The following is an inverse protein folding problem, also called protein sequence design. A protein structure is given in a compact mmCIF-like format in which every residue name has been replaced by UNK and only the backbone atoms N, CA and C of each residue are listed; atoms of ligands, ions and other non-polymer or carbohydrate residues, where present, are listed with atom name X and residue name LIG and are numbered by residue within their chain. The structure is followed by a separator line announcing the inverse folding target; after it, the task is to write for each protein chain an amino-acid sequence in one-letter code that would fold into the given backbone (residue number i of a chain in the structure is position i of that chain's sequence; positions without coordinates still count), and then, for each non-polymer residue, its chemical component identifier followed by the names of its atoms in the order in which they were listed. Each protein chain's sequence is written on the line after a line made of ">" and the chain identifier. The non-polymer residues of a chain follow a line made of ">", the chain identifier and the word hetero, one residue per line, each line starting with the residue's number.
data_IF_141702456883
#
_entry.id   IF_141702456883
#
_cell.length_a   1.000
_cell.length_b   1.000
_cell.length_c   1.000
_cell.angle_alpha   90.00
_cell.angle_beta   90.00
_cell.angle_gamma   90.00
#
_symmetry.space_group_name_H-M   'P 1'
#
loop_
_entity.id
_entity.type
_entity.pdbx_description
1 polymer ?
#
# COMPACT_ATOMS: atom_id res chain seq x y z
N UNK A 1 9.18 -25.86 7.95
CA UNK A 1 10.03 -26.41 6.68
C UNK A 1 9.31 -26.01 5.31
N UNK A 2 10.67 -25.10 4.44
CA UNK A 2 9.93 -24.39 3.11
C UNK A 2 10.12 -25.25 2.70
N UNK A 3 9.05 -25.30 1.64
CA UNK A 3 9.10 -26.68 0.46
C UNK A 3 9.87 -25.55 -0.57
N UNK A 4 11.37 -26.64 -0.21
CA UNK A 4 12.37 -26.39 -1.26
C UNK A 4 12.63 -26.87 -2.85
N UNK A 5 12.11 -26.38 -3.76
CA UNK A 5 12.61 -26.65 -5.02
C UNK A 5 13.67 -27.84 -5.23
N UNK A 6 13.02 -29.04 -5.50
CA UNK A 6 14.21 -30.02 -5.61
C UNK A 6 15.20 -29.63 -6.64
N UNK A 7 16.29 -29.95 -6.82
CA UNK A 7 17.44 -29.78 -7.75
C UNK A 7 16.64 -30.47 -9.38
N UNK A 8 16.18 -31.55 -9.12
CA UNK A 8 15.36 -32.03 -10.29
C UNK A 8 14.27 -31.07 -11.15
N UNK A 9 13.86 -30.56 -10.02
CA UNK A 9 12.51 -29.22 -10.38
C UNK A 9 13.27 -28.09 -11.36
N UNK A 10 14.86 -27.64 -10.25
CA UNK A 10 15.67 -26.61 -11.30
C UNK A 10 16.29 -27.09 -12.44
N UNK A 11 16.24 -28.39 -12.32
CA UNK A 11 16.97 -28.71 -14.15
C UNK A 11 15.65 -28.66 -15.14
N UNK A 12 14.63 -29.33 -14.75
CA UNK A 12 13.97 -29.04 -15.61
C UNK A 12 12.91 -27.94 -16.04
N UNK A 13 13.35 -26.89 -15.32
CA UNK A 13 12.57 -25.69 -14.99
C UNK A 13 13.76 -24.73 -16.10
N UNK A 14 15.02 -25.32 -15.68
CA UNK A 14 15.86 -24.23 -16.67
C UNK A 14 15.47 -24.64 -18.06
N UNK A 15 15.32 -26.40 -18.47
CA UNK A 15 15.15 -26.66 -19.94
C UNK A 15 14.25 -26.39 -20.77
N UNK A 16 12.84 -26.33 -19.87
CA UNK A 16 12.06 -25.49 -20.10
C UNK A 16 11.96 -24.27 -20.45
N UNK A 17 11.93 -22.86 -19.98
CA UNK A 17 12.37 -22.22 -19.95
C UNK A 17 13.47 -21.13 -20.20
N UNK A 18 13.93 -20.30 -21.79
CA UNK A 18 14.91 -19.79 -22.15
C UNK A 18 15.32 -18.45 -20.90
N UNK A 19 15.03 -18.71 -19.80
CA UNK A 19 15.59 -17.27 -19.11
C UNK A 19 16.88 -17.63 -17.84
N UNK A 20 17.24 -16.52 -17.92
CA UNK A 20 18.64 -16.27 -16.82
C UNK A 20 18.12 -16.28 -15.81
N UNK A 21 18.34 -17.73 -14.86
CA UNK A 21 18.29 -17.77 -13.28
C UNK A 21 19.25 -17.01 -12.51
N UNK A 22 18.63 -16.18 -11.85
CA UNK A 22 19.80 -15.25 -10.62
C UNK A 22 19.44 -15.90 -9.50
N UNK A 23 20.30 -16.21 -8.82
CA UNK A 23 20.34 -16.96 -7.25
C UNK A 23 19.68 -15.70 -6.33
N UNK A 24 20.79 -14.49 -6.52
CA UNK A 24 20.52 -13.27 -5.35
C UNK A 24 19.56 -12.31 -5.72
N UNK A 25 19.69 -11.77 -6.60
CA UNK A 25 18.83 -10.93 -7.31
C UNK A 25 18.14 -10.24 -8.89
N UNK A 26 17.58 -9.67 -8.92
CA UNK A 26 17.17 -9.69 -10.38
C UNK A 26 17.09 -7.91 -10.46
N UNK A 27 17.42 -7.60 -11.83
CA UNK A 27 17.27 -5.67 -11.93
C UNK A 27 16.08 -6.16 -13.24
N UNK A 28 15.52 -4.81 -12.66
CA UNK A 28 13.89 -5.03 -13.39
C UNK A 28 13.43 -3.44 -13.48
N UNK A 29 13.69 -3.10 -14.86
CA UNK A 29 13.27 -1.63 -15.18
C UNK A 29 14.18 -0.47 -14.30
N UNK A 30 15.31 -0.98 -14.17
CA UNK A 30 16.37 0.26 -13.34
C UNK A 30 15.86 -0.22 -11.27
N UNK A 31 15.12 -0.78 -11.11
CA UNK A 31 14.80 -1.54 -9.36
C UNK A 31 15.91 -2.65 -9.20
N UNK A 32 16.29 -2.80 -8.34
CA UNK A 32 16.80 -4.43 -7.90
C UNK A 32 15.77 -5.01 -7.28
N UNK A 33 15.12 -6.10 -7.58
CA UNK A 33 14.82 -7.20 -6.42
C UNK A 33 15.43 -8.53 -5.89
N UNK A 34 15.57 -7.89 -4.74
CA UNK A 34 16.54 -8.99 -3.87
C UNK A 34 15.41 -10.43 -3.31
N UNK A 35 16.10 -11.24 -3.45
CA UNK A 35 15.79 -12.53 -3.03
C UNK A 35 15.30 -12.54 -1.55
N UNK A 36 15.42 -11.33 -0.66
CA UNK A 36 15.40 -10.79 0.39
C UNK A 36 14.74 -9.85 0.64
N UNK A 37 13.49 -9.87 1.44
CA UNK A 37 12.92 -8.56 1.33
C UNK A 37 13.63 -7.23 2.02
N UNK A 38 13.96 -8.20 2.88
CA UNK A 38 14.82 -7.24 4.20
C UNK A 38 15.98 -6.03 3.54
N UNK A 39 16.66 -6.68 2.41
CA UNK A 39 17.86 -5.88 1.58
C UNK A 39 16.98 -5.37 0.28
N UNK A 40 15.76 -5.38 -0.10
CA UNK A 40 15.30 -4.39 -1.02
C UNK A 40 15.81 -2.68 -0.73
N UNK A 41 15.63 -2.60 0.42
CA UNK A 41 16.14 -1.03 0.96
C UNK A 41 17.47 -0.68 0.87
N UNK A 42 18.05 -1.65 1.22
CA UNK A 42 19.51 -1.23 0.96
C UNK A 42 19.78 -1.26 -0.26
N UNK A 43 19.27 -2.07 -1.45
CA UNK A 43 19.59 -2.26 -2.49
C UNK A 43 19.38 -1.17 -3.36
N UNK A 44 18.16 -1.07 -3.42
CA UNK A 44 17.53 0.40 -4.32
C UNK A 44 17.36 1.96 -3.52
N UNK A 45 17.30 1.92 -2.32
CA UNK A 45 17.65 3.35 -1.85
C UNK A 45 18.86 4.21 -1.86
N UNK A 46 19.53 3.23 -0.43
CA UNK A 46 21.23 3.79 -0.88
C UNK A 46 21.44 4.42 -2.19
N UNK A 47 21.81 3.67 -3.01
CA UNK A 47 22.33 4.15 -4.20
C UNK A 47 21.89 4.88 -4.78
N UNK A 48 20.43 5.26 -4.68
CA UNK A 48 19.59 6.51 -5.46
C UNK A 48 20.04 7.58 -4.72
N UNK A 49 20.18 7.42 -2.95
CA UNK A 49 20.62 8.48 -2.59
C UNK A 49 22.22 9.18 -2.26
N UNK A 50 22.92 8.17 -2.75
CA UNK A 50 24.35 8.28 -2.54
C UNK A 50 24.31 8.97 -4.38
N UNK A 51 23.79 8.58 -5.37
CA UNK A 51 23.75 9.39 -6.52
C UNK A 51 23.23 10.21 -7.13
N UNK A 52 22.41 10.66 -5.95
CA UNK A 52 21.43 11.88 -6.15
C UNK A 52 22.23 12.87 -5.42
N UNK A 53 22.86 12.70 -4.18
CA UNK A 53 23.85 14.04 -3.43
C UNK A 53 24.93 14.26 -4.70
N UNK A 54 25.82 13.01 -4.94
CA UNK A 54 26.86 13.46 -6.06
C UNK A 54 26.61 14.40 -7.26
N UNK A 55 25.26 14.31 -7.85
CA UNK A 55 24.59 14.74 -9.25
C UNK A 55 24.77 16.01 -8.02
N UNK A 56 23.66 16.42 -6.85
CA UNK A 56 23.80 17.90 -6.46
C UNK A 56 25.37 18.48 -6.47
N UNK A 57 25.78 17.91 -5.50
CA UNK A 57 27.35 18.59 -5.72
C UNK A 57 27.94 18.75 -7.15
N UNK A 58 27.71 17.94 -8.37
CA UNK A 58 27.79 18.61 -9.53
C UNK A 58 27.46 19.73 -10.44
N UNK A 59 26.07 19.98 -9.50
CA UNK A 59 24.90 20.66 -10.45
C UNK A 59 25.30 21.67 -9.05
N UNK A 60 25.93 21.77 -8.24
CA UNK A 60 26.51 23.09 -7.25
C UNK A 60 27.44 24.33 -7.94
N UNK A 61 28.18 23.54 -8.94
CA UNK A 61 28.88 24.64 -9.58
C UNK A 61 28.73 25.48 -10.77
N UNK A 62 27.84 25.23 -11.36
CA UNK A 62 26.86 26.33 -11.96
C UNK A 62 26.43 26.57 -11.32
N UNK A 63 25.97 28.51 -11.90
CA UNK A 63 25.33 29.39 -11.76
C UNK A 63 24.38 29.43 -11.57
N UNK A 64 23.38 28.64 -11.31
CA UNK A 64 22.21 28.55 -11.17
C UNK A 64 21.01 29.08 -9.95
N UNK A 65 20.18 30.55 -10.53
CA UNK A 65 19.54 30.56 -9.02
C UNK A 65 18.81 30.04 -8.30
N UNK A 66 18.63 30.50 -6.81
CA UNK A 66 18.05 29.44 -5.95
C UNK A 66 16.65 28.74 -6.03
N UNK A 67 16.02 29.42 -7.05
CA UNK A 67 14.64 29.25 -7.79
C UNK A 67 14.67 28.14 -8.87
N UNK A 68 15.86 28.39 -9.51
CA UNK A 68 16.06 27.12 -10.72
C UNK A 68 16.45 26.06 -9.85
N UNK A 69 17.36 25.99 -8.29
CA UNK A 69 17.76 24.53 -8.18
C UNK A 69 16.63 24.16 -7.37
N UNK A 70 15.57 24.95 -6.75
CA UNK A 70 14.37 24.25 -6.44
C UNK A 70 13.28 23.52 -7.68
N UNK A 71 13.40 24.20 -8.53
CA UNK A 71 12.67 23.79 -9.84
C UNK A 71 13.40 22.75 -10.58
N UNK A 72 14.60 22.46 -10.17
CA UNK A 72 15.91 21.40 -10.84
C UNK A 72 14.95 19.98 -9.63
N UNK A 73 15.36 20.33 -8.57
CA UNK A 73 14.73 19.07 -7.63
C UNK A 73 13.24 18.49 -7.95
N UNK A 74 12.41 19.91 -8.08
CA UNK A 74 11.31 19.44 -8.64
C UNK A 74 10.77 18.33 -9.90
N UNK A 75 11.66 18.92 -10.84
CA UNK A 75 11.53 18.36 -12.59
C UNK A 75 12.27 17.04 -12.32
N UNK A 76 13.70 17.32 -11.68
CA UNK A 76 14.89 16.34 -12.15
C UNK A 76 15.07 14.69 -10.98
N UNK A 77 15.03 15.59 -9.96
CA UNK A 77 14.76 14.90 -8.96
C UNK A 77 13.66 14.13 -7.98
N UNK A 78 12.86 14.79 -7.71
CA UNK A 78 11.97 14.57 -6.97
C UNK A 78 10.65 13.23 -8.23
N UNK A 79 10.82 12.98 -10.07
CA UNK A 79 10.62 11.72 -10.23
C UNK A 79 11.03 10.44 -10.26
N UNK A 80 12.47 10.61 -10.40
CA UNK A 80 13.27 9.74 -9.91
C UNK A 80 13.08 9.08 -8.45
N UNK A 81 12.75 9.69 -7.70
CA UNK A 81 12.44 8.63 -6.32
C UNK A 81 10.65 8.44 -5.94
N UNK A 82 9.90 9.26 -6.79
CA UNK A 82 8.75 8.81 -7.05
C UNK A 82 8.57 7.77 -7.61
N UNK A 83 9.41 7.37 -8.58
CA UNK A 83 9.24 5.69 -9.36
C UNK A 83 9.76 5.13 -8.55
N UNK A 84 10.75 5.30 -8.00
CA UNK A 84 11.11 4.12 -6.46
C UNK A 84 10.35 3.92 -5.63
N UNK A 85 9.79 5.01 -5.07
CA UNK A 85 8.62 4.67 -4.31
C UNK A 85 7.42 3.66 -4.16
N UNK A 86 6.77 4.12 -5.48
CA UNK A 86 6.45 3.18 -5.94
C UNK A 86 6.41 2.04 -6.64
N UNK A 87 6.98 1.51 -7.38
CA UNK A 87 7.91 -0.08 -8.05
C UNK A 87 8.27 -0.54 -6.44
N UNK A 88 9.33 -0.32 -5.42
CA UNK A 88 9.63 -0.69 -4.23
C UNK A 88 9.11 0.14 -2.73
N UNK A 89 7.57 -0.43 -2.59
CA UNK A 89 6.83 -0.22 -1.59
C UNK A 89 7.86 -0.98 0.13
N UNK A 90 8.56 -0.73 0.46
CA UNK A 90 9.02 -0.81 1.19
C UNK A 90 9.37 0.07 2.45
N UNK A 91 9.86 0.13 3.74
CA UNK A 91 9.73 0.93 4.95
C UNK A 91 11.41 1.44 4.35
N UNK A 92 10.96 3.01 4.78
CA UNK A 92 12.08 3.85 4.80
C UNK A 92 12.34 4.49 5.53
N UNK A 93 13.45 4.30 6.68
CA UNK A 93 14.02 5.15 7.99
C UNK A 93 13.92 6.43 8.00
N UNK A 94 13.69 7.23 8.93
CA UNK A 94 13.47 8.72 9.28
C UNK A 94 15.12 9.68 8.93
N UNK A 95 15.79 8.34 9.31
CA UNK A 95 17.40 9.15 9.15
C UNK A 95 17.23 9.61 7.70
N UNK A 96 17.40 8.72 6.37
CA UNK A 96 17.25 8.41 5.22
C UNK A 96 16.47 9.90 4.50
N UNK A 97 15.83 10.36 4.79
CA UNK A 97 14.74 11.43 4.76
C UNK A 97 15.26 12.78 5.40
N UNK A 98 15.98 12.39 6.59
CA UNK A 98 17.05 13.79 7.08
C UNK A 98 17.98 13.94 6.08
N UNK A 99 18.84 12.93 5.96
CA UNK A 99 20.28 13.15 5.33
C UNK A 99 19.62 13.74 3.76
N UNK A 100 18.77 13.24 3.05
CA UNK A 100 18.49 13.99 1.20
C UNK A 100 18.00 15.31 1.87
N UNK A 101 17.07 15.73 3.11
CA UNK A 101 16.91 17.14 3.09
C UNK A 101 17.95 18.17 3.78
N UNK A 102 18.68 17.29 4.01
CA UNK A 102 20.10 18.03 4.45
C UNK A 102 21.00 18.80 3.28
N UNK A 103 21.08 17.27 2.15
CA UNK A 103 21.51 17.54 1.25
C UNK A 103 20.50 18.39 0.45
N UNK A 104 19.60 18.76 -0.01
CA UNK A 104 18.68 19.87 -0.91
C UNK A 104 18.96 21.09 -0.23
N UNK A 105 18.86 21.15 1.63
CA UNK A 105 19.03 22.84 1.64
C UNK A 105 20.47 23.07 1.65
N UNK A 106 21.71 22.26 1.11
CA UNK A 106 23.05 22.35 1.41
C UNK A 106 23.17 22.65 -0.07
N UNK A 107 22.17 22.08 -0.80
CA UNK A 107 22.23 22.43 -2.55
C UNK A 107 21.46 23.91 -2.87
N UNK A 108 20.51 24.11 -2.25
CA UNK A 108 19.77 25.19 -2.40
C UNK A 108 20.17 26.75 -2.11
N UNK A 109 21.44 26.66 -1.01
CA UNK A 109 21.56 27.86 0.09
C UNK A 109 23.48 27.23 0.03
N UNK A 110 23.98 26.70 -0.41
CA UNK A 110 25.24 26.72 -0.74
C UNK A 110 26.02 26.28 1.00
N UNK A 111 27.09 26.88 0.60
CA UNK A 111 27.38 26.90 1.92
C UNK A 111 26.72 27.77 3.09
N UNK A 112 26.11 28.61 2.79
CA UNK A 112 25.73 29.90 3.52
C UNK A 112 24.20 28.98 4.45
N UNK A 113 23.61 29.54 5.24
CA UNK A 113 23.12 29.27 6.44
C UNK A 113 21.52 29.31 5.32
N UNK A 114 20.43 28.22 6.29
CA UNK A 114 19.05 28.54 5.14
C UNK A 114 18.31 30.14 5.61
N UNK A 115 17.93 30.56 4.79
CA UNK A 115 17.25 31.96 5.14
C UNK A 115 15.84 32.10 5.43
N UNK A 116 15.29 30.44 5.04
CA UNK A 116 13.92 30.20 5.22
C UNK A 116 13.86 29.23 5.88
N UNK A 117 12.83 28.57 6.27
CA UNK A 117 12.88 27.82 7.20
C UNK A 117 12.02 26.51 6.38
N UNK A 118 12.82 25.29 6.28
CA UNK A 118 12.21 24.04 5.01
C UNK A 118 10.57 23.82 5.15
N UNK A 119 10.14 24.24 6.31
CA UNK A 119 8.32 24.12 6.50
C UNK A 119 7.85 24.84 5.36
N UNK A 120 8.72 26.22 5.38
CA UNK A 120 8.01 27.29 4.89
C UNK A 120 8.49 27.16 3.34
N UNK A 121 9.47 26.56 3.06
CA UNK A 121 9.93 26.56 1.64
C UNK A 121 9.22 25.31 0.79
N UNK A 122 8.83 24.39 1.48
CA UNK A 122 7.73 23.22 1.02
C UNK A 122 6.25 23.59 1.10
N UNK A 123 5.92 24.76 1.77
CA UNK A 123 4.43 24.99 1.47
C UNK A 123 3.93 25.54 -0.15
N UNK A 124 2.71 25.45 -0.25
CA UNK A 124 2.73 25.62 -1.59
C UNK A 124 2.70 27.62 -1.68
N UNK A 125 2.90 27.90 -3.42
CA UNK A 125 3.10 28.82 -3.64
C UNK A 125 1.63 30.16 -3.52
N UNK A 126 0.51 29.44 -3.51
CA UNK A 126 -0.80 29.72 -2.91
C UNK A 126 -0.69 30.39 -1.26
N UNK A 127 -0.16 29.33 -0.32
CA UNK A 127 0.47 29.57 0.97
C UNK A 127 1.33 30.38 1.24
N UNK A 128 2.32 31.24 0.53
CA UNK A 128 3.05 31.96 0.65
C UNK A 128 4.75 31.13 0.71
N UNK A 129 4.66 29.89 0.30
CA UNK A 129 6.00 29.16 -0.05
C UNK A 129 6.39 29.39 -1.19
N UNK A 130 7.55 28.77 -1.04
CA UNK A 130 8.47 28.17 -2.47
C UNK A 130 8.29 26.83 -3.46
N UNK A 131 7.58 25.75 -2.71
CA UNK A 131 6.95 24.40 -2.94
C UNK A 131 7.45 23.89 -3.33
N UNK A 132 8.87 23.21 -2.45
CA UNK A 132 10.04 23.05 -2.51
C UNK A 132 9.40 21.14 -2.13
N UNK A 133 9.33 20.10 -2.90
CA UNK A 133 8.89 18.63 -2.64
C UNK A 133 9.27 17.89 -1.38
N UNK A 134 7.88 17.88 -0.25
CA UNK A 134 8.63 17.40 0.58
C UNK A 134 8.55 16.01 0.77
N UNK A 135 9.38 15.53 0.39
CA UNK A 135 9.88 14.03 -0.16
C UNK A 135 9.18 12.66 0.68
N UNK A 136 8.79 12.61 2.23
CA UNK A 136 8.64 12.33 3.10
C UNK A 136 6.91 11.96 2.89
N UNK A 137 6.04 13.36 2.56
CA UNK A 137 4.68 12.90 2.43
C UNK A 137 4.62 12.81 0.78
N UNK A 138 5.18 12.94 -0.16
CA UNK A 138 5.47 11.93 -1.31
C UNK A 138 5.61 10.69 -1.52
N UNK A 139 6.37 9.86 -0.68
CA UNK A 139 6.54 8.53 0.01
C UNK A 139 5.32 8.10 0.41
N UNK A 140 4.60 9.00 1.37
CA UNK A 140 3.54 8.65 2.13
C UNK A 140 1.88 8.75 1.19
N UNK A 141 2.44 9.10 0.49
CA UNK A 141 1.20 9.59 -0.75
C UNK A 141 1.38 8.50 -1.44
N UNK A 142 2.23 7.89 -2.00
CA UNK A 142 2.59 6.67 -3.21
C UNK A 142 2.20 5.21 -2.57
N UNK A 143 2.52 5.74 -1.13
CA UNK A 143 1.91 4.34 -0.26
C UNK A 143 0.29 4.26 -0.13
N UNK A 144 -0.06 5.33 0.18
CA UNK A 144 -1.54 5.53 0.27
C UNK A 144 -2.33 5.19 -1.25
N UNK A 145 -1.66 5.51 -2.67
CA UNK A 145 -2.40 5.68 -3.78
C UNK A 145 -2.08 3.59 -3.29
N UNK A 146 -0.92 3.08 -3.38
CA UNK A 146 -1.29 1.33 -3.29
C UNK A 146 -2.24 0.92 -2.56
N UNK A 147 -2.48 1.72 -1.42
CA UNK A 147 -4.15 1.14 -0.23
C UNK A 147 -5.04 1.67 -0.87
N UNK A 148 -5.22 2.67 -1.48
CA UNK A 148 -6.26 2.95 -2.67
C UNK A 148 -6.62 1.93 -3.45
N UNK A 149 -5.64 1.65 -4.00
CA UNK A 149 -6.02 0.21 -5.04
C UNK A 149 -6.62 -1.12 -4.47
N UNK A 150 -6.54 -1.21 -3.07
CA UNK A 150 -6.78 -2.38 -2.46
C UNK A 150 -8.68 -2.26 -2.44
N UNK A 151 -8.99 -1.07 -2.24
CA UNK A 151 -10.43 -0.57 -2.09
C UNK A 151 -11.22 -0.53 -3.18
N UNK A 152 -10.91 -0.95 -4.20
CA UNK A 152 -11.53 -0.62 -5.85
C UNK A 152 -11.56 -1.94 -6.23
N UNK A 153 -13.18 -2.40 -6.21
CA UNK A 153 -13.91 -3.20 -7.03
C UNK A 153 -14.41 -2.78 -8.18
N UNK A 154 -14.33 -3.55 -8.90
CA UNK A 154 -13.63 -4.69 -9.08
C UNK A 154 -11.66 -3.91 -9.86
N UNK A 155 -10.84 -5.35 -9.39
CA UNK A 155 -9.47 -5.11 -9.20
C UNK A 155 -9.11 -4.42 -10.54
N UNK A 156 -8.84 -3.19 -11.11
CA UNK A 156 -8.40 -2.76 -12.17
C UNK A 156 -6.82 -3.36 -12.40
N UNK A 157 -5.88 -4.11 -11.39
CA UNK A 157 -4.81 -4.07 -11.29
C UNK A 157 -4.31 -5.30 -11.04
N UNK A 158 -3.47 -5.74 -11.95
CA UNK A 158 -3.19 -7.53 -11.73
C UNK A 158 -2.72 -7.67 -10.28
N UNK A 159 -1.82 -6.65 -10.22
CA UNK A 159 -1.33 -7.39 -8.94
C UNK A 159 -2.12 -7.33 -7.19
N UNK A 160 -3.06 -6.77 -7.69
CA UNK A 160 -4.15 -6.34 -6.28
C UNK A 160 -4.65 -7.57 -6.64
N UNK A 161 -5.15 -8.57 -7.80
CA UNK A 161 -5.95 -9.70 -7.53
C UNK A 161 -4.96 -11.14 -7.00
N UNK A 162 -3.28 -10.37 -7.49
CA UNK A 162 -2.44 -11.74 -7.30
C UNK A 162 -2.52 -11.39 -5.43
N UNK A 163 -2.32 -10.02 -5.02
CA UNK A 163 -2.53 -9.85 -3.34
C UNK A 163 -3.53 -10.39 -2.83
N UNK A 164 -4.70 -10.02 -3.09
CA UNK A 164 -6.80 -11.37 -2.65
C UNK A 164 -6.21 -12.37 -2.95
N UNK A 165 -5.53 -12.85 -4.16
CA UNK A 165 -5.50 -14.68 -3.65
C UNK A 165 -4.57 -15.03 -2.57
N UNK A 166 -3.33 -14.30 -2.04
CA UNK A 166 -3.02 -14.57 -0.67
C UNK A 166 -3.54 -14.40 0.43
N UNK A 167 -4.71 -13.56 0.35
CA UNK A 167 -5.70 -12.82 1.17
C UNK A 167 -6.38 -13.78 1.75
N UNK A 168 -6.82 -14.39 2.89
CA UNK A 168 -7.97 -15.61 3.04
C UNK A 168 -9.85 -14.70 3.37
N UNK A 169 -9.18 -13.46 3.55
CA UNK A 169 -10.34 -12.23 3.34
C UNK A 169 -9.87 -11.19 2.63
N UNK A 170 -11.55 -10.19 2.29
CA UNK A 170 -10.93 -9.46 1.03
C UNK A 170 -10.34 -8.42 1.30
N UNK A 171 -9.19 -8.28 0.19
CA UNK A 171 -7.72 -7.28 0.96
C UNK A 171 -8.73 -5.71 1.06
N UNK A 172 -9.33 -5.53 0.64
CA UNK A 172 -10.57 -3.84 0.70
C UNK A 172 -10.89 -3.87 2.62
N UNK A 173 -11.04 -5.27 2.54
CA UNK A 173 -11.35 -5.23 4.38
C UNK A 173 -10.08 -4.80 5.23
N UNK A 174 -8.97 -5.62 5.04
CA UNK A 174 -7.80 -5.59 5.60
C UNK A 174 -7.49 -4.33 6.67
N UNK A 175 -7.78 -3.05 5.54
CA UNK A 175 -6.64 -2.14 6.31
C UNK A 175 -7.57 -1.84 7.62
N UNK A 176 -8.54 -1.95 7.95
CA UNK A 176 -9.61 -1.86 8.84
C UNK A 176 -9.83 -3.04 9.66
N UNK A 177 -9.12 -4.04 9.74
CA UNK A 177 -9.27 -5.25 11.05
C UNK A 177 -7.97 -5.30 11.76
N UNK A 178 -7.90 -5.40 12.94
CA UNK A 178 -7.40 -4.29 13.90
C UNK A 178 -6.04 -5.73 14.15
N UNK A 179 -7.15 -6.94 14.30
CA UNK A 179 -6.34 -8.18 14.86
C UNK A 179 -5.43 -8.75 13.49
N UNK A 180 -6.10 -8.68 12.48
CA UNK A 180 -5.32 -9.67 10.93
C UNK A 180 -4.36 -8.55 11.05
N UNK A 181 -4.17 -7.20 11.10
CA UNK A 181 -2.73 -6.61 11.01
C UNK A 181 -1.79 -7.04 11.68
N UNK A 182 -2.15 -7.80 13.21
CA UNK A 182 -0.92 -8.20 13.97
C UNK A 182 -0.18 -9.39 13.30
N UNK A 183 -1.20 -10.08 12.75
CA UNK A 183 -1.27 -11.42 12.48
C UNK A 183 -0.20 -11.19 11.15
N UNK A 184 -0.66 -10.57 10.22
CA UNK A 184 -0.23 -10.16 8.68
C UNK A 184 0.97 -9.54 8.81
N UNK A 185 1.77 -8.67 9.95
CA UNK A 185 2.76 -8.02 10.10
C UNK A 185 3.90 -8.80 10.59
N UNK A 186 3.56 -10.43 11.66
CA UNK A 186 4.36 -11.46 11.56
C UNK A 186 4.43 -12.61 10.46
N UNK A 187 3.51 -12.37 8.91
CA UNK A 187 3.68 -13.36 7.87
C UNK A 187 4.89 -12.82 6.98
N UNK A 188 5.74 -13.79 6.90
CA UNK A 188 6.86 -13.44 5.82
C UNK A 188 6.70 -13.78 4.18
N UNK A 189 5.18 -14.25 4.18
CA UNK A 189 4.83 -14.33 2.54
C UNK A 189 4.41 -13.27 2.48
N UNK A 190 4.16 -11.47 2.70
CA UNK A 190 3.98 -10.57 2.20
C UNK A 190 5.43 -9.60 2.55
N UNK A 191 5.93 -9.00 1.58
CA UNK A 191 6.72 -8.17 1.89
C UNK A 191 6.48 -6.66 2.15
N UNK A 192 5.04 -6.07 1.32
CA UNK A 192 4.49 -4.91 1.08
C UNK A 192 3.75 -4.48 2.02
N UNK A 193 2.76 -5.34 2.23
CA UNK A 193 1.69 -5.28 2.98
C UNK A 193 2.02 -4.66 4.36
N UNK A 194 2.70 -5.39 5.11
CA UNK A 194 2.96 -4.65 6.64
C UNK A 194 3.51 -3.46 6.76
N UNK A 195 3.96 -2.92 5.33
CA UNK A 195 4.59 -1.49 5.79
C UNK A 195 3.59 -0.77 5.38
N UNK A 196 2.65 -0.61 4.03
CA UNK A 196 1.52 -0.33 3.96
C UNK A 196 0.31 -0.23 5.12
N UNK A 197 0.38 -0.76 6.02
CA UNK A 197 -0.68 -0.92 6.83
C UNK A 197 -0.13 -0.47 8.47
N UNK A 198 1.24 -0.71 8.66
CA UNK A 198 1.94 0.69 9.26
C UNK A 198 1.68 1.76 9.22
N UNK A 199 1.84 2.27 7.76
CA UNK A 199 1.75 3.82 7.55
C UNK A 199 0.02 4.38 7.74
N UNK A 200 -0.37 3.16 7.73
CA UNK A 200 -1.99 3.47 7.39
C UNK A 200 -2.60 3.54 8.86
N UNK A 201 -1.95 2.99 9.99
CA UNK A 201 -2.11 3.08 11.16
C UNK A 201 -1.43 4.82 11.69
N UNK A 202 -0.58 5.28 11.43
CA UNK A 202 -0.03 6.28 11.60
C UNK A 202 -0.25 7.53 10.69
N UNK A 203 -1.34 7.24 9.85
CA UNK A 203 -1.88 8.05 9.17
C UNK A 203 -3.66 8.39 10.05
N UNK A 204 -3.82 7.35 10.60
CA UNK A 204 -5.67 6.87 11.49
C UNK A 204 -5.29 7.57 12.24
N UNK A 205 -4.05 7.67 13.15
CA UNK A 205 -3.58 8.23 14.48
C UNK A 205 -3.83 9.42 14.41
N UNK A 206 -3.97 10.33 13.09
CA UNK A 206 -3.56 11.48 13.49
C UNK A 206 -5.11 11.83 13.66
N UNK A 207 -5.78 12.99 14.28
CA UNK A 207 -6.47 13.85 15.32
C UNK A 207 -7.89 14.27 14.21
N UNK A 208 -6.41 14.38 12.99
CA UNK A 208 -8.03 15.27 11.94
C UNK A 208 -9.09 14.43 11.50
N UNK A 209 -8.39 13.07 11.52
CA UNK A 209 -9.70 11.79 10.91
C UNK A 209 -10.56 11.65 11.59
N UNK A 210 -12.11 10.91 11.06
CA UNK A 210 -12.63 10.36 12.09
C UNK A 210 -12.25 8.78 12.01
N UNK A 211 -12.76 8.51 13.93
CA UNK A 211 -12.45 7.03 13.84
C UNK A 211 -13.49 5.43 13.25
N UNK A 212 -14.49 6.26 12.47
CA UNK A 212 -15.35 5.56 12.19
C UNK A 212 -15.15 4.40 11.29
N UNK A 213 -16.03 3.58 11.94
CA UNK A 213 -16.47 2.09 11.06
C UNK A 213 -16.24 2.09 9.76
N UNK A 214 -15.33 1.70 8.46
CA UNK A 214 -15.83 1.88 7.20
C UNK A 214 -16.76 0.81 7.13
N UNK A 215 -17.85 1.66 6.00
CA UNK A 215 -18.32 0.04 5.53
C UNK A 215 -17.80 -1.21 5.03
N UNK A 216 -16.28 -0.90 4.41
CA UNK A 216 -15.91 -2.34 4.41
C UNK A 216 -15.47 -2.95 4.99
N UNK A 217 -15.62 -2.56 6.56
CA UNK A 217 -15.53 -3.70 7.58
C UNK A 217 -16.31 -5.20 7.27
N UNK A 218 -15.65 -6.50 7.44
CA UNK A 218 -16.83 -7.74 7.03
C UNK A 218 -17.36 -8.04 8.57
N UNK A 219 -18.55 -8.38 7.92
CA UNK A 219 -18.92 -8.83 9.39
C UNK A 219 -18.74 -10.72 9.71
N UNK A 220 -18.52 -11.19 8.49
CA UNK A 220 -18.45 -12.29 8.64
C UNK A 220 -16.78 -12.78 8.08
N UNK A 221 -16.58 -13.91 9.05
CA UNK A 221 -15.09 -14.34 8.58
C UNK A 221 -13.92 -13.25 9.34
N UNK A 222 -14.49 -12.29 10.09
CA UNK A 222 -13.98 -10.97 10.48
C UNK A 222 -13.19 -11.40 12.24
N UNK A 223 -11.78 -11.50 12.06
CA UNK A 223 -11.33 -11.72 13.41
C UNK A 223 -11.35 -10.32 14.45
N UNK A 224 -11.89 -9.40 14.22
CA UNK A 224 -11.95 -8.54 15.27
C UNK A 224 -13.58 -8.59 15.54
N UNK A 225 -14.43 -9.67 15.17
CA UNK A 225 -16.14 -9.75 15.33
C UNK A 225 -15.92 -10.95 15.91
N UNK A 226 -15.79 -11.65 16.94
CA UNK A 226 -15.52 -13.17 16.86
C UNK A 226 -17.47 -13.97 16.64
N UNK A 227 -18.19 -13.31 17.17
CA UNK A 227 -19.36 -14.10 16.51
C UNK A 227 -19.60 -14.18 15.04
N UNK A 228 -18.89 -13.42 14.42
CA UNK A 228 -18.46 -13.48 12.51
C UNK A 228 -17.84 -14.56 12.13
N UNK A 229 -17.32 -16.00 13.31
CA UNK A 229 -16.16 -16.59 12.76
C UNK A 229 -17.15 -18.12 13.60
N UNK A 230 -18.10 -18.21 13.75
CA UNK A 230 -18.92 -19.02 14.51
C UNK A 230 -19.72 -19.75 13.08
N UNK A 231 -19.64 -21.09 12.92
CA UNK A 231 -20.46 -22.14 12.44
C UNK A 231 -22.11 -21.45 11.83
N UNK A 232 -22.60 -21.18 13.70
CA UNK A 232 -23.61 -20.84 13.45
C UNK A 232 -24.15 -19.58 12.59
N UNK A 233 -22.57 -18.31 12.51
CA UNK A 233 -22.83 -17.31 11.75
C UNK A 233 -22.62 -17.44 10.45
N UNK A 234 -21.47 -18.61 9.76
CA UNK A 234 -21.09 -18.74 8.61
C UNK A 234 -21.92 -19.33 8.18
N UNK A 235 -23.18 -19.92 8.70
CA UNK A 235 -24.45 -21.51 8.05
C UNK A 235 -25.36 -19.91 8.07
N UNK A 236 -25.45 -19.06 8.00
CA UNK A 236 -26.22 -18.77 7.78
C UNK A 236 -27.13 -18.76 6.25
N UNK A 237 -27.92 -20.22 6.45
CA UNK A 237 -29.16 -20.60 5.37
C UNK A 237 -30.17 -19.82 5.63
N UNK A 238 -30.62 -19.66 4.36
CA UNK A 238 -31.57 -18.67 4.01
C UNK A 238 -33.19 -18.67 4.70
N UNK A 239 -33.24 -19.00 6.28
CA UNK A 239 -34.12 -19.23 6.87
C UNK A 239 -34.32 -18.70 8.31
N UNK A 240 -32.78 -18.44 8.72
CA UNK A 240 -32.39 -18.09 10.25
C UNK A 240 -33.35 -16.49 10.84
N UNK A 241 -32.63 -15.87 11.96
CA UNK A 241 -33.30 -14.94 11.96
C UNK A 241 -32.51 -13.86 11.75
N UNK A 242 -31.21 -14.17 11.13
CA UNK A 242 -30.09 -13.13 10.55
C UNK A 242 -30.29 -13.02 9.20
N UNK A 243 -31.58 -13.78 8.43
CA UNK A 243 -31.34 -13.52 6.96
C UNK A 243 -31.44 -12.26 6.06
N UNK A 244 -31.55 -11.39 6.98
CA UNK A 244 -31.75 -9.57 6.82
C UNK A 244 -30.00 -9.57 6.33
N UNK A 245 -29.13 -10.05 6.91
CA UNK A 245 -27.33 -9.45 7.18
C UNK A 245 -27.01 -10.29 6.21
N UNK A 246 -27.17 -12.14 5.69
CA UNK A 246 -26.76 -12.37 4.54
C UNK A 246 -27.32 -12.10 3.20
N UNK A 247 -28.45 -11.36 2.70
CA UNK A 247 -28.99 -10.91 1.57
C UNK A 247 -28.36 -9.49 1.61
N UNK A 248 -27.43 -8.75 2.73
CA UNK A 248 -26.65 -7.80 2.17
C UNK A 248 -25.32 -8.09 1.67
N UNK A 249 -25.02 -9.61 1.46
CA UNK A 249 -23.83 -10.41 1.52
C UNK A 249 -23.86 -11.07 0.38
N UNK A 250 -22.98 -10.92 -0.95
CA UNK A 250 -23.04 -11.41 -2.17
C UNK A 250 -21.34 -12.27 -2.58
N UNK A 251 -21.03 -13.31 -2.00
CA UNK A 251 -19.88 -13.85 -2.40
C UNK A 251 -18.61 -12.97 -1.20
N UNK A 252 -19.48 -13.26 0.08
CA UNK A 252 -18.19 -12.52 0.97
C UNK A 252 -18.11 -11.09 0.94
N UNK A 253 -18.48 -10.49 0.53
CA UNK A 253 -18.55 -8.79 -0.01
C UNK A 253 -19.77 -7.72 0.30
N UNK A 254 -19.68 -6.80 0.67
CA UNK A 254 -20.82 -6.18 0.78
C UNK A 254 -21.63 -5.85 -0.43
N UNK A 255 -22.60 -5.82 -0.69
CA UNK A 255 -23.34 -6.02 -1.76
C UNK A 255 -24.14 -4.39 -2.28
N UNK A 256 -23.69 -3.90 -2.90
CA UNK A 256 -24.35 -2.28 -3.22
C UNK A 256 -25.21 -1.84 -3.11
N UNK A 257 -26.20 -1.10 -2.79
CA UNK A 257 -27.58 -0.50 -2.18
C UNK A 257 -28.18 -0.89 -3.87
N UNK A 258 -27.86 -0.72 -4.64
CA UNK A 258 -28.35 -0.71 -5.74
C UNK A 258 -28.89 -2.42 -6.03
N UNK A 259 -27.81 -3.34 -5.68
CA UNK A 259 -28.25 -5.07 -6.04
C UNK A 259 -28.90 -5.08 -4.55
N UNK A 260 -29.30 -4.39 -3.96
CA UNK A 260 -29.95 -4.92 -2.21
C UNK A 260 -31.90 -4.42 -2.63
N UNK A 261 -32.13 -3.93 -4.02
CA UNK A 261 -33.63 -3.73 -3.85
C UNK A 261 -33.90 -4.68 -4.29
N UNK A 262 -35.98 -5.04 -3.97
CA UNK A 262 -36.09 -6.10 -3.78
C UNK A 262 -36.00 -7.11 -4.46
N UNK A 263 -35.39 -8.12 -3.56
CA UNK A 263 -35.47 -9.67 -3.47
C UNK A 263 -36.82 -10.02 -2.28
N UNK A 264 -38.08 -9.01 -2.11
CA UNK A 264 -38.65 -8.77 -1.59
C UNK A 264 -39.88 -8.88 -2.80
N UNK A 265 -40.21 -9.90 -3.12
CA UNK A 265 -41.49 -10.51 -3.76
C UNK A 265 -41.97 -11.21 -2.45
N UNK A 266 -42.80 -10.74 -1.79
CA UNK A 266 -43.46 -11.43 -0.99
C UNK A 266 -44.42 -12.88 -1.91
N UNK A 267 -43.46 -14.32 -0.96
CA UNK A 267 -44.55 -15.31 -1.51
C UNK A 267 -45.41 -14.89 -0.10
N UNK A 268 -46.30 -15.12 -0.10
CA UNK A 268 -47.06 -15.42 0.88
C UNK A 268 -47.53 -16.97 1.27
N UNK A 269 -46.31 -17.46 1.88
CA UNK A 269 -46.63 -18.64 2.67
C UNK A 269 -47.90 -19.15 3.46
N UNK A 270 -48.66 -19.71 3.13
CA UNK A 270 -49.95 -20.39 3.61
C UNK A 270 -50.86 -20.02 2.66
N UNK A 271 -51.90 -20.86 1.76
CA UNK A 271 -52.99 -21.54 1.57
C UNK A 271 -52.58 -22.67 2.07
N UNK A 272 -53.00 -22.62 3.45
CA UNK A 272 -53.28 -24.37 3.66
C UNK A 272 -54.55 -24.65 4.51
N UNK A 273 -55.91 -25.04 3.36
CA UNK A 273 -56.94 -25.91 3.73
C UNK A 273 -57.19 -25.51 5.58
N UNK A 274 -58.67 -24.68 5.16
CA UNK A 274 -59.29 -25.24 6.64
C UNK A 274 -60.42 -26.52 5.94
N UNK A 275 -60.07 -27.58 6.03
CA UNK A 275 -61.69 -28.60 5.81
C UNK A 275 -61.96 -29.13 7.58
N UNK A 276 -62.98 -28.24 7.61
CA UNK A 276 -63.98 -28.69 8.70
C UNK A 276 -65.35 -28.30 8.69
#
# INVERSE_FOLDING_TARGET
>A
MGVGVTSETNRALTDICPFQWTRNSLRYLGTTLTRCPRDLFAANYTPLLNTTLHELRKWHKPHISWLGRINYLKMTVLPKFLYVFQAVPVRIPRAYFQELKSGFLKFIWGSTCPRISYKDLTRPRERGGLGLPHFESYYQAALMTRLCDWSVSPPAKLWVALEQFAFRVPIASVPWQHASIRTLMRSPEHPTAPQLLRLWREVRSRPDLSPDISPLYPVSHNPDFPPGRQQSFLDIDTDGPYLHIARCYTDKELSPLSSLAPRSAYTPLHTSNIAN
#
